data_IF_053067369701
#
_entry.id   IF_053067369701
#
_cell.length_a   1.000
_cell.length_b   1.000
_cell.length_c   1.000
_cell.angle_alpha   90.00
_cell.angle_beta   90.00
_cell.angle_gamma   90.00
#
_symmetry.space_group_name_H-M   'P 1'
#
loop_
_entity.id
_entity.type
_entity.pdbx_description
1 polymer ?
#
# COMPACT_ATOMS: atom_id res chain seq x y z
N UNK A 1 -42.70 49.11 -42.08
CA UNK A 1 -42.07 47.75 -42.91
C UNK A 1 -40.62 47.80 -42.03
N UNK A 2 -40.68 46.50 -41.64
CA UNK A 2 -39.54 46.21 -40.61
C UNK A 2 -38.08 46.63 -40.96
N UNK A 3 -37.42 46.53 -40.21
CA UNK A 3 -36.34 46.43 -39.90
C UNK A 3 -35.21 46.95 -39.04
N UNK A 4 -34.72 46.70 -37.39
CA UNK A 4 -33.86 45.18 -37.31
C UNK A 4 -32.78 46.06 -36.12
N UNK A 5 -33.12 46.13 -35.21
CA UNK A 5 -32.15 46.14 -34.02
C UNK A 5 -31.13 45.32 -34.14
N UNK A 6 -29.88 45.65 -33.58
CA UNK A 6 -28.95 45.94 -32.28
C UNK A 6 -27.88 46.17 -32.51
N UNK A 7 -27.49 47.22 -31.67
CA UNK A 7 -26.23 48.08 -31.11
C UNK A 7 -24.74 46.55 -31.10
N UNK A 8 -24.03 46.91 -31.57
CA UNK A 8 -22.57 46.44 -30.67
C UNK A 8 -21.48 47.12 -30.28
N UNK A 9 -21.75 47.67 -29.27
CA UNK A 9 -20.45 48.05 -28.36
C UNK A 9 -18.94 47.47 -28.70
N UNK A 10 -18.08 48.83 -28.60
CA UNK A 10 -16.66 48.43 -29.05
C UNK A 10 -16.12 48.38 -28.01
N UNK A 11 -15.30 46.89 -28.08
CA UNK A 11 -14.43 46.04 -27.04
C UNK A 11 -12.82 46.30 -27.41
N UNK A 12 -12.40 46.68 -26.27
CA UNK A 12 -11.17 46.85 -25.78
C UNK A 12 -9.62 46.29 -26.28
N UNK A 13 -8.81 47.36 -26.38
CA UNK A 13 -7.35 46.31 -26.84
C UNK A 13 -6.77 45.79 -25.45
N UNK A 14 -6.31 44.84 -25.93
CA UNK A 14 -5.40 43.67 -24.68
C UNK A 14 -4.67 44.53 -23.96
N UNK A 15 -4.81 43.95 -22.74
CA UNK A 15 -3.65 44.25 -22.07
C UNK A 15 -2.48 43.50 -21.98
N UNK A 16 -0.91 43.80 -21.86
CA UNK A 16 0.53 43.16 -22.02
C UNK A 16 0.56 41.89 -21.21
N UNK A 17 0.80 41.08 -21.62
CA UNK A 17 1.73 39.94 -20.94
C UNK A 17 2.65 39.77 -19.59
N UNK A 18 1.80 39.70 -18.71
CA UNK A 18 2.85 39.84 -17.31
C UNK A 18 3.79 38.41 -17.27
N UNK A 19 5.04 38.26 -16.89
CA UNK A 19 5.55 37.62 -16.95
C UNK A 19 5.66 36.99 -15.43
N UNK A 20 4.80 36.02 -15.33
CA UNK A 20 4.94 35.63 -13.89
C UNK A 20 6.24 34.71 -13.64
N UNK A 21 6.75 35.77 -12.38
CA UNK A 21 7.90 35.16 -11.45
C UNK A 21 7.69 33.92 -11.00
N UNK A 22 8.61 32.97 -11.54
CA UNK A 22 8.83 31.92 -11.02
C UNK A 22 9.20 31.43 -9.30
N UNK A 23 8.30 31.02 -8.89
CA UNK A 23 7.77 30.95 -7.07
C UNK A 23 8.55 29.69 -6.92
N UNK A 24 9.93 29.62 -6.51
CA UNK A 24 10.86 28.55 -6.12
C UNK A 24 10.49 28.36 -4.78
N UNK A 25 9.48 27.73 -4.62
CA UNK A 25 8.99 27.10 -3.26
C UNK A 25 10.08 26.06 -2.97
N UNK A 26 11.30 26.67 -2.13
CA UNK A 26 11.96 25.99 -1.46
C UNK A 26 11.35 24.65 -0.28
N UNK A 27 11.67 23.44 -0.38
CA UNK A 27 10.98 22.53 0.44
C UNK A 27 11.50 22.25 1.53
N UNK A 28 10.41 22.90 1.85
CA UNK A 28 10.83 22.44 3.91
C UNK A 28 10.88 21.10 4.06
N UNK A 29 11.73 20.69 4.62
CA UNK A 29 12.46 19.40 4.87
C UNK A 29 11.60 19.50 6.87
N UNK A 30 10.34 18.84 6.67
CA UNK A 30 9.81 19.01 7.80
C UNK A 30 11.07 17.82 8.25
N UNK A 31 11.85 17.72 9.03
CA UNK A 31 12.37 17.27 10.30
C UNK A 31 10.93 16.89 11.11
N UNK A 32 10.08 15.73 10.81
CA UNK A 32 9.01 15.15 11.97
C UNK A 32 10.08 13.95 12.24
N UNK A 33 10.88 13.90 13.62
CA UNK A 33 10.99 12.27 14.34
C UNK A 33 9.71 11.65 14.07
N UNK A 34 9.14 11.01 13.27
CA UNK A 34 8.37 10.19 13.03
C UNK A 34 8.95 8.94 14.11
N UNK A 35 8.29 9.13 15.14
CA UNK A 35 7.77 7.96 16.42
C UNK A 35 7.83 7.07 15.39
N UNK A 36 8.68 5.92 15.34
CA UNK A 36 9.05 4.40 14.55
C UNK A 36 8.03 3.65 15.86
N UNK A 37 6.70 3.82 15.33
CA UNK A 37 5.48 2.90 16.36
C UNK A 37 6.31 1.44 15.87
N UNK A 38 6.60 0.79 16.91
CA UNK A 38 7.17 -1.18 16.80
C UNK A 38 6.61 -1.33 15.74
N UNK A 39 6.80 -1.94 14.87
CA UNK A 39 6.20 -2.94 13.79
C UNK A 39 5.59 -4.03 14.58
N UNK A 40 4.53 -4.67 14.80
CA UNK A 40 3.94 -5.91 15.04
C UNK A 40 4.10 -6.82 13.86
N UNK A 41 4.29 -8.04 14.12
CA UNK A 41 4.44 -8.58 12.85
C UNK A 41 4.03 -10.21 13.58
N UNK A 42 3.42 -10.56 12.51
CA UNK A 42 2.97 -12.55 12.72
C UNK A 42 3.74 -13.01 11.86
N UNK A 43 4.50 -14.05 12.26
CA UNK A 43 5.24 -14.68 11.49
C UNK A 43 5.43 -16.55 10.63
N UNK A 44 5.14 -16.53 9.59
CA UNK A 44 4.65 -17.84 9.35
C UNK A 44 5.71 -18.52 8.54
N UNK A 45 6.31 -19.91 8.87
CA UNK A 45 7.32 -20.10 8.04
C UNK A 45 8.74 -19.54 7.75
N UNK A 46 8.93 -18.45 8.91
CA UNK A 46 10.54 -18.37 8.77
C UNK A 46 11.23 -18.50 10.45
N UNK A 47 12.30 -18.57 10.72
CA UNK A 47 12.94 -19.06 11.32
C UNK A 47 13.62 -17.69 11.98
N UNK A 48 13.30 -16.39 11.11
CA UNK A 48 14.21 -14.90 11.32
C UNK A 48 12.47 -13.99 12.40
N UNK A 49 13.22 -13.87 13.75
CA UNK A 49 11.66 -13.46 14.06
C UNK A 49 12.11 -11.47 14.33
N UNK A 50 11.06 -10.78 13.77
CA UNK A 50 11.77 -9.03 13.91
C UNK A 50 11.38 -9.00 15.43
N UNK A 51 12.03 -7.79 15.92
CA UNK A 51 11.43 -7.56 17.40
C UNK A 51 10.06 -7.42 17.47
N UNK A 52 9.14 -7.63 18.36
CA UNK A 52 7.67 -7.37 19.01
C UNK A 52 6.72 -8.20 17.59
N UNK A 53 7.68 -9.60 16.80
CA UNK A 53 6.96 -10.56 16.40
C UNK A 53 6.81 -12.14 17.33
N UNK A 54 5.31 -12.57 16.47
CA UNK A 54 5.31 -13.89 17.00
C UNK A 54 5.38 -14.85 15.73
N UNK A 55 6.01 -15.94 15.61
CA UNK A 55 6.13 -17.26 15.04
C UNK A 55 4.68 -18.00 14.97
N UNK A 56 3.98 -18.09 14.20
CA UNK A 56 2.94 -19.54 14.59
C UNK A 56 3.11 -20.67 13.19
N UNK A 57 2.98 -21.83 13.10
CA UNK A 57 3.09 -23.00 12.50
C UNK A 57 2.59 -22.94 11.06
N UNK A 58 1.09 -22.17 10.80
CA UNK A 58 0.66 -22.41 9.56
C UNK A 58 -0.91 -21.18 9.64
N UNK A 59 -0.93 -20.97 8.74
CA UNK A 59 -2.33 -19.90 8.65
C UNK A 59 -3.80 -20.53 9.61
N UNK A 60 -3.72 -21.83 9.81
CA UNK A 60 -4.92 -22.21 10.80
C UNK A 60 -4.62 -21.35 12.07
N UNK A 61 -3.12 -21.13 12.58
CA UNK A 61 -3.34 -20.51 13.83
C UNK A 61 -3.41 -18.66 13.98
N UNK A 62 -4.05 -18.65 12.58
CA UNK A 62 -4.56 -17.29 12.76
C UNK A 62 -5.82 -16.79 12.41
N UNK A 63 -6.45 -16.46 14.23
CA UNK A 63 -7.82 -16.43 13.74
C UNK A 63 -8.08 -14.94 14.60
N UNK A 64 -9.34 -14.09 14.57
CA UNK A 64 -9.87 -13.12 14.93
C UNK A 64 -9.45 -12.60 16.29
N UNK A 65 -9.03 -13.21 17.22
CA UNK A 65 -8.61 -13.17 18.76
C UNK A 65 -7.53 -13.09 18.91
N UNK A 66 -6.33 -13.52 17.55
CA UNK A 66 -4.83 -13.42 18.10
C UNK A 66 -4.79 -12.31 17.34
N UNK A 67 -5.46 -11.62 16.02
CA UNK A 67 -5.12 -10.20 15.11
C UNK A 67 -5.98 -9.31 16.06
N UNK A 68 -6.71 -9.23 16.67
CA UNK A 68 -7.23 -8.31 17.48
C UNK A 68 -6.23 -8.16 18.73
N UNK A 69 -5.25 -9.22 19.40
CA UNK A 69 -4.86 -9.19 20.83
C UNK A 69 -3.13 -8.52 20.62
N UNK A 70 -2.63 -8.66 19.56
CA UNK A 70 -1.79 -8.22 18.48
C UNK A 70 -1.63 -7.09 17.80
N UNK A 71 -3.05 -6.74 17.64
CA UNK A 71 -3.26 -6.10 16.63
C UNK A 71 -1.74 -5.53 15.79
N UNK A 72 -1.59 -7.02 14.89
CA UNK A 72 -0.47 -6.47 13.75
C UNK A 72 -0.64 -5.50 12.83
N UNK A 73 0.12 -4.91 12.30
CA UNK A 73 0.68 -4.07 11.35
C UNK A 73 1.10 -4.90 9.90
N UNK A 74 1.88 -5.72 10.14
CA UNK A 74 2.26 -7.16 9.23
C UNK A 74 1.51 -8.35 9.85
N UNK A 75 1.61 -9.45 8.66
CA UNK A 75 1.93 -10.50 8.39
C UNK A 75 3.03 -10.75 7.62
N UNK A 76 3.87 -11.90 7.84
CA UNK A 76 4.95 -12.46 7.39
C UNK A 76 5.00 -13.64 6.76
N UNK A 77 4.53 -14.06 5.47
CA UNK A 77 4.73 -15.50 4.99
C UNK A 77 5.89 -15.65 3.96
N UNK A 78 6.26 -16.86 3.66
CA UNK A 78 6.65 -17.39 2.22
C UNK A 78 6.07 -17.73 1.50
N UNK A 79 6.13 -17.34 0.45
CA UNK A 79 5.33 -17.28 -1.31
C UNK A 79 4.81 -18.68 -1.55
N UNK A 80 5.60 -19.39 -1.33
CA UNK A 80 5.34 -20.65 -1.00
C UNK A 80 6.01 -21.90 -0.01
N UNK A 81 5.14 -22.72 1.04
CA UNK A 81 5.45 -23.83 1.57
C UNK A 81 5.28 -25.14 1.64
N UNK A 82 5.48 -26.11 1.87
CA UNK A 82 4.99 -27.20 1.83
C UNK A 82 3.35 -27.32 2.13
N UNK A 83 2.75 -26.88 3.21
CA UNK A 83 1.22 -26.79 3.37
C UNK A 83 0.34 -26.08 2.75
N UNK A 84 0.88 -24.68 2.67
CA UNK A 84 0.53 -23.42 1.87
C UNK A 84 1.11 -22.70 1.52
N UNK A 85 0.56 -21.52 0.78
CA UNK A 85 1.05 -20.51 -0.16
C UNK A 85 0.24 -18.90 0.26
N UNK A 86 1.11 -18.11 -0.33
CA UNK A 86 0.85 -16.95 0.15
C UNK A 86 -0.62 -16.52 -0.06
N UNK A 87 -0.90 -17.11 -1.43
CA UNK A 87 -2.43 -16.79 -1.57
C UNK A 87 -3.99 -17.34 -0.54
N UNK A 88 -3.57 -18.45 -0.16
CA UNK A 88 -4.08 -19.01 1.07
C UNK A 88 -4.25 -17.70 2.50
N UNK A 89 -2.89 -17.54 2.86
CA UNK A 89 -2.94 -16.66 3.66
C UNK A 89 -3.30 -15.42 3.43
N UNK A 90 -3.22 -14.58 2.24
CA UNK A 90 -3.65 -13.74 1.96
C UNK A 90 -5.26 -14.03 1.98
N UNK A 91 -6.08 -14.72 1.84
CA UNK A 91 -7.81 -14.93 1.27
C UNK A 91 -7.98 -14.97 3.05
N UNK A 92 -7.03 -15.37 3.95
CA UNK A 92 -7.66 -15.64 5.03
C UNK A 92 -7.61 -14.41 5.82
N UNK A 93 -6.46 -13.67 5.94
CA UNK A 93 -6.04 -12.41 6.22
C UNK A 93 -7.54 -11.12 6.14
N UNK A 94 -7.61 -11.64 4.48
CA UNK A 94 -9.04 -11.00 3.87
C UNK A 94 -10.44 -11.12 4.79
N UNK A 95 -10.58 -12.21 5.23
CA UNK A 95 -11.53 -12.84 5.52
C UNK A 95 -11.77 -12.59 7.09
N UNK A 96 -11.03 -12.48 7.62
CA UNK A 96 -10.63 -11.53 9.08
C UNK A 96 -10.82 -10.28 9.63
N UNK A 97 -10.77 -9.36 8.26
CA UNK A 97 -10.61 -8.10 8.40
C UNK A 97 -9.50 -7.75 8.93
N UNK A 98 -8.51 -7.97 8.45
CA UNK A 98 -7.29 -7.58 8.73
C UNK A 98 -6.56 -6.30 7.63
N UNK A 99 -6.31 -5.35 8.06
CA UNK A 99 -6.10 -3.90 7.32
C UNK A 99 -4.38 -3.69 7.41
N UNK A 100 -3.65 -4.52 8.13
CA UNK A 100 -2.12 -4.48 7.79
C UNK A 100 -1.35 -4.92 6.37
N UNK A 101 -0.41 -4.69 6.12
CA UNK A 101 0.18 -5.39 5.03
C UNK A 101 0.75 -6.99 4.90
N UNK A 102 0.32 -8.07 4.11
CA UNK A 102 0.81 -9.32 4.08
C UNK A 102 1.85 -8.98 3.21
N UNK A 103 3.32 -9.38 3.82
CA UNK A 103 4.65 -9.34 3.44
C UNK A 103 4.77 -10.80 3.13
N UNK A 104 5.19 -10.79 1.55
CA UNK A 104 5.42 -12.08 1.05
C UNK A 104 6.97 -11.98 0.81
N UNK A 105 7.55 -13.34 1.60
CA UNK A 105 8.96 -13.43 1.08
C UNK A 105 8.92 -14.27 0.02
N UNK A 106 9.66 -14.12 -1.08
CA UNK A 106 9.75 -14.99 -1.97
C UNK A 106 10.83 -15.47 -2.50
N UNK A 107 11.37 -16.62 -3.04
CA UNK A 107 12.51 -16.38 -3.59
C UNK A 107 13.07 -15.72 -4.87
N UNK A 108 14.27 -16.32 -5.51
CA UNK A 108 14.60 -15.61 -6.84
C UNK A 108 13.13 -15.07 -7.65
N UNK A 109 12.82 -13.83 -8.47
CA UNK A 109 11.82 -14.10 -9.30
C UNK A 109 11.92 -13.26 -10.52
N UNK A 110 11.53 -13.80 -11.71
CA UNK A 110 11.69 -13.02 -12.81
C UNK A 110 11.18 -11.79 -12.68
N UNK A 111 10.13 -11.93 -12.78
CA UNK A 111 9.12 -10.38 -11.85
C UNK A 111 8.31 -10.23 -10.81
N UNK A 112 9.09 -9.79 -9.64
CA UNK A 112 8.29 -9.72 -8.65
C UNK A 112 6.98 -8.64 -8.12
N UNK A 113 6.74 -8.13 -9.01
CA UNK A 113 5.88 -7.11 -9.73
C UNK A 113 4.97 -7.86 -10.29
N UNK A 114 4.56 -8.68 -10.80
CA UNK A 114 3.93 -9.56 -11.21
C UNK A 114 2.89 -10.60 -10.48
N UNK A 115 3.98 -11.05 -9.58
CA UNK A 115 3.13 -11.60 -8.59
C UNK A 115 2.86 -11.26 -7.71
N UNK A 116 3.01 -9.98 -7.05
CA UNK A 116 2.69 -9.05 -5.79
C UNK A 116 0.77 -8.46 -6.86
N UNK A 117 0.84 -8.44 -7.83
CA UNK A 117 -0.13 -7.82 -8.42
C UNK A 117 -1.33 -9.35 -8.88
N UNK A 118 -0.94 -10.37 -9.00
CA UNK A 118 -1.77 -11.67 -8.69
C UNK A 118 -2.14 -12.04 -7.91
N UNK A 119 -1.70 -12.09 -6.53
CA UNK A 119 -1.88 -11.86 -5.21
C UNK A 119 -2.76 -11.16 -4.68
N UNK A 120 -2.65 -9.75 -5.07
CA UNK A 120 -3.46 -8.65 -4.61
C UNK A 120 -4.53 -8.97 -5.29
N UNK A 121 -4.62 -9.03 -6.62
CA UNK A 121 -6.24 -8.99 -7.50
C UNK A 121 -6.71 -10.32 -6.92
N UNK A 122 -6.12 -11.47 -6.67
CA UNK A 122 -7.04 -12.77 -6.02
C UNK A 122 -7.20 -12.43 -4.53
N UNK A 123 -6.38 -11.62 -3.31
CA UNK A 123 -6.50 -11.42 -2.01
C UNK A 123 -8.33 -10.39 -1.49
N UNK A 124 -8.57 -10.06 -2.59
CA UNK A 124 -9.90 -9.32 -2.42
C UNK A 124 -9.47 -7.83 -1.24
N UNK A 125 -8.46 -7.35 -1.51
CA UNK A 125 -8.35 -6.03 -1.14
C UNK A 125 -7.21 -5.49 0.06
N UNK A 126 -6.54 -6.62 0.60
CA UNK A 126 -5.68 -6.13 1.13
C UNK A 126 -4.13 -6.01 0.52
N UNK A 127 -3.61 -4.96 1.62
CA UNK A 127 -2.23 -4.81 1.21
C UNK A 127 -1.38 -6.16 1.01
N UNK A 128 -0.57 -5.38 -0.07
CA UNK A 128 0.92 -7.10 -0.22
C UNK A 128 1.76 -6.05 -0.52
N UNK A 129 2.67 -6.54 0.18
CA UNK A 129 4.24 -6.30 -0.35
C UNK A 129 5.12 -7.57 -0.85
N UNK A 130 5.72 -7.91 -2.20
CA UNK A 130 6.52 -9.11 -2.27
C UNK A 130 8.13 -8.65 -2.01
N UNK A 131 8.42 -9.07 -1.41
CA UNK A 131 9.84 -8.85 -0.61
C UNK A 131 11.10 -9.95 -1.25
N UNK A 132 12.07 -9.92 -1.83
CA UNK A 132 13.05 -11.33 -2.22
C UNK A 132 14.04 -11.67 -0.79
N UNK A 133 14.04 -13.00 -1.24
CA UNK A 133 15.15 -13.14 0.30
C UNK A 133 16.28 -13.30 -0.40
N UNK A 134 17.00 -12.35 0.45
CA UNK A 134 18.63 -12.04 -0.26
C UNK A 134 19.52 -13.54 -0.59
#
# INVERSE_FOLDING_TARGET
MQTGGQEQLPSRPRPPRSTAARRTRAPQVRTGEVAETPTRAIVLGYPAQPPESIAVDGPDKIDAVLLATMAPDKVICPLFSENYDALVVAQLLTKLGFNGTLVVVAPDLPNPRMVEREIRNQAGGIKVAVVLRP
#
